data_IF_697978499267
#
_entry.id   IF_697978499267
#
_cell.length_a   1.000
_cell.length_b   1.000
_cell.length_c   1.000
_cell.angle_alpha   90.00
_cell.angle_beta   90.00
_cell.angle_gamma   90.00
#
_symmetry.space_group_name_H-M   'P 1'
#
loop_
_entity.id
_entity.type
_entity.pdbx_description
1 polymer ?
#
# COMPACT_ATOMS: atom_id res chain seq x y z
N UNK A 1 -5.06 -13.45 12.75
CA UNK A 1 -6.46 -13.16 13.64
C UNK A 1 -7.45 -13.92 12.11
N UNK A 2 -8.32 -15.27 12.51
CA UNK A 2 -9.58 -15.04 11.93
C UNK A 2 -10.51 -14.63 12.02
N UNK A 3 -11.09 -13.61 10.66
CA UNK A 3 -11.54 -12.33 10.71
C UNK A 3 -12.70 -12.07 11.47
N UNK A 4 -13.32 -12.31 12.89
CA UNK A 4 -14.47 -11.39 13.11
C UNK A 4 -14.83 -10.21 12.49
N UNK A 5 -15.62 -10.38 12.93
CA UNK A 5 -16.36 -8.75 11.92
C UNK A 5 -16.58 -7.47 12.79
N UNK A 6 -15.79 -6.75 13.13
CA UNK A 6 -15.90 -5.44 13.87
C UNK A 6 -17.81 -5.39 14.45
N UNK A 7 -18.45 -5.40 13.80
CA UNK A 7 -19.64 -5.77 14.57
C UNK A 7 -20.02 -6.65 15.71
N UNK A 8 -19.67 -8.15 15.51
CA UNK A 8 -19.25 -9.09 16.08
C UNK A 8 -18.41 -9.22 17.04
N UNK A 9 -17.20 -7.98 17.07
CA UNK A 9 -16.47 -7.82 18.35
C UNK A 9 -16.98 -7.99 19.67
N UNK A 10 -16.62 -8.37 20.85
CA UNK A 10 -16.94 -7.73 22.27
C UNK A 10 -16.22 -6.22 22.16
N UNK A 11 -16.16 -5.76 23.17
CA UNK A 11 -15.49 -4.08 23.44
C UNK A 11 -14.60 -4.61 23.77
N UNK A 12 -13.92 -5.71 24.49
CA UNK A 12 -12.79 -5.75 24.99
C UNK A 12 -11.74 -5.94 23.38
N UNK A 13 -12.30 -7.10 22.47
CA UNK A 13 -12.43 -8.00 21.56
C UNK A 13 -11.33 -6.69 20.27
N UNK A 14 -12.55 -5.68 20.44
CA UNK A 14 -12.14 -4.18 19.80
C UNK A 14 -11.17 -3.43 20.21
N UNK A 15 -11.06 -3.43 21.31
CA UNK A 15 -9.36 -2.69 21.96
C UNK A 15 -8.24 -3.55 21.95
N UNK A 16 -8.55 -4.72 21.42
CA UNK A 16 -7.44 -5.79 21.52
C UNK A 16 -6.83 -5.06 20.19
N UNK A 17 -8.39 -5.39 18.78
CA UNK A 17 -7.54 -5.23 17.07
C UNK A 17 -7.34 -3.86 17.28
N UNK A 18 -8.03 -2.48 18.12
CA UNK A 18 -7.40 -1.49 17.66
C UNK A 18 -6.02 -1.31 18.30
N UNK A 19 -5.62 -1.57 18.91
CA UNK A 19 -4.03 -1.63 19.75
C UNK A 19 -3.20 -1.83 18.34
N UNK A 20 -3.24 -3.24 18.15
CA UNK A 20 -2.47 -4.02 17.02
C UNK A 20 -2.85 -3.49 16.25
N UNK A 21 -3.88 -3.01 15.66
CA UNK A 21 -3.93 -2.02 14.29
C UNK A 21 -2.59 -0.55 14.34
N UNK A 22 -3.13 0.45 15.84
CA UNK A 22 -2.37 1.20 15.73
C UNK A 22 -0.90 1.24 15.65
N UNK A 23 -0.48 -0.25 16.91
CA UNK A 23 0.81 -0.43 16.72
C UNK A 23 1.61 -0.80 15.09
N UNK A 24 1.05 -1.31 14.40
CA UNK A 24 1.30 -1.21 13.34
C UNK A 24 1.74 0.16 12.48
N UNK A 25 0.62 0.85 12.20
CA UNK A 25 0.79 2.00 12.21
C UNK A 25 1.95 3.06 12.48
N UNK A 26 1.61 3.28 13.64
CA UNK A 26 3.27 3.06 14.58
C UNK A 26 4.61 3.14 14.19
N UNK A 27 4.60 1.53 13.63
CA UNK A 27 5.96 1.28 13.66
C UNK A 27 6.22 1.63 12.37
N UNK A 28 5.28 1.82 11.22
CA UNK A 28 5.70 2.79 10.02
C UNK A 28 5.87 4.03 10.05
N UNK A 29 5.49 4.69 10.44
CA UNK A 29 5.15 6.08 10.93
C UNK A 29 6.80 6.12 11.98
N UNK A 30 7.02 5.48 12.69
CA UNK A 30 8.60 5.56 12.99
C UNK A 30 9.66 5.21 11.96
N UNK A 31 9.39 3.90 11.07
CA UNK A 31 9.89 3.84 9.88
C UNK A 31 10.34 4.57 8.61
N UNK A 32 9.07 5.89 8.51
CA UNK A 32 9.09 6.52 7.60
C UNK A 32 10.14 8.14 8.27
N UNK A 33 9.53 8.12 9.41
CA UNK A 33 10.66 9.19 10.14
C UNK A 33 12.00 9.08 9.95
N UNK A 34 12.79 7.62 10.08
CA UNK A 34 13.98 7.78 10.59
C UNK A 34 14.34 7.30 9.13
N UNK A 35 13.56 7.63 7.72
CA UNK A 35 14.05 7.13 6.06
C UNK A 35 14.18 8.64 5.59
N UNK A 36 13.14 9.70 6.15
CA UNK A 36 12.88 11.22 5.97
C UNK A 36 12.62 12.00 6.86
N UNK A 37 13.63 11.91 7.66
CA UNK A 37 13.53 12.70 8.75
C UNK A 37 12.67 14.34 8.59
N UNK A 38 11.86 14.57 9.37
CA UNK A 38 11.72 15.81 9.46
C UNK A 38 10.33 16.63 8.66
N UNK A 39 9.04 15.56 8.77
CA UNK A 39 7.79 16.05 7.95
C UNK A 39 6.47 15.73 8.98
N UNK A 40 7.16 15.48 10.79
CA UNK A 40 5.69 15.42 11.61
C UNK A 40 5.10 14.57 11.66
N UNK A 41 5.61 13.10 11.53
CA UNK A 41 5.45 11.83 11.49
C UNK A 41 5.55 11.43 12.92
N UNK A 42 6.31 11.88 13.62
CA UNK A 42 6.86 11.69 15.09
C UNK A 42 5.43 12.13 15.99
N UNK A 43 4.98 13.42 15.79
CA UNK A 43 3.84 14.40 16.36
C UNK A 43 3.00 13.46 16.22
N UNK A 44 2.45 12.82 14.96
CA UNK A 44 1.58 11.55 14.36
C UNK A 44 1.35 10.34 15.13
N UNK A 45 2.76 9.92 15.44
CA UNK A 45 2.74 8.45 16.23
C UNK A 45 2.49 8.79 17.81
N UNK A 46 2.62 9.60 18.05
CA UNK A 46 2.32 10.52 19.74
C UNK A 46 0.80 10.62 19.97
N UNK A 47 0.39 11.29 19.00
CA UNK A 47 -1.59 11.48 18.98
C UNK A 47 -1.93 10.01 18.38
N UNK A 48 -1.42 8.95 18.33
CA UNK A 48 -2.31 7.40 17.65
C UNK A 48 -1.68 6.79 19.22
N UNK A 49 -0.75 6.96 20.03
CA UNK A 49 -0.09 6.52 20.93
C UNK A 49 -1.33 7.32 22.06
N UNK A 50 -1.88 8.43 22.32
CA UNK A 50 -2.97 8.95 22.88
C UNK A 50 -4.29 8.26 22.66
N UNK A 51 -4.97 8.31 21.51
CA UNK A 51 -5.63 7.87 21.19
C UNK A 51 -5.85 5.96 21.32
N UNK A 52 -4.15 5.36 21.45
CA UNK A 52 -4.78 4.05 22.11
C UNK A 52 -4.97 4.32 23.43
N UNK A 53 -4.41 5.23 24.39
CA UNK A 53 -4.11 4.97 25.63
C UNK A 53 -5.68 5.10 26.31
N UNK A 54 -6.44 6.20 25.35
CA UNK A 54 -7.78 6.55 26.04
C UNK A 54 -8.61 5.05 25.45
N UNK A 55 -8.09 4.12 24.45
CA UNK A 55 -8.97 2.75 24.13
C UNK A 55 -9.01 2.29 25.16
N UNK A 56 -8.03 2.04 25.22
CA UNK A 56 -7.13 1.11 26.61
C UNK A 56 -8.13 1.43 27.54
N UNK A 57 -8.02 2.95 28.49
CA UNK A 57 -8.92 2.93 29.48
C UNK A 57 -10.47 3.23 29.28
N UNK A 58 -11.04 3.11 28.49
CA UNK A 58 -12.20 2.91 28.16
C UNK A 58 -12.95 1.71 28.75
N UNK A 59 -14.21 2.28 29.39
CA UNK A 59 -15.31 0.91 29.78
C UNK A 59 -16.29 0.90 28.67
N UNK A 60 -16.28 2.33 27.99
CA UNK A 60 -17.67 1.91 26.79
C UNK A 60 -17.09 2.75 25.72
N UNK A 61 -18.32 3.29 25.07
CA UNK A 61 -18.08 4.21 23.46
C UNK A 61 -17.79 5.56 24.27
N UNK A 62 -16.82 6.27 23.78
CA UNK A 62 -16.37 7.87 24.43
C UNK A 62 -15.94 8.80 23.08
N UNK A 63 -16.31 8.21 21.82
CA UNK A 63 -16.11 9.12 21.01
C UNK A 63 -16.88 9.67 20.71
N UNK A 64 -16.98 10.64 19.61
CA UNK A 64 -17.45 11.26 18.86
C UNK A 64 -17.10 11.09 17.06
N UNK A 65 -18.16 11.00 16.17
CA UNK A 65 -17.90 11.05 14.84
C UNK A 65 -16.96 11.95 14.39
N UNK A 66 -16.53 12.96 14.83
CA UNK A 66 -15.57 14.96 14.56
C UNK A 66 -14.41 14.00 14.92
N UNK A 67 -14.53 13.33 16.32
CA UNK A 67 -12.76 12.78 17.04
C UNK A 67 -12.91 11.65 15.58
N UNK A 68 -13.22 10.59 15.12
CA UNK A 68 -13.08 9.69 14.28
C UNK A 68 -12.69 10.21 12.93
N UNK A 69 -13.44 11.59 12.16
CA UNK A 69 -13.08 12.22 11.05
C UNK A 69 -11.84 13.29 11.36
N UNK A 70 -11.38 13.84 12.46
CA UNK A 70 -10.11 14.36 12.66
C UNK A 70 -9.04 13.54 12.41
N UNK A 71 -8.99 12.40 13.38
CA UNK A 71 -8.11 11.12 13.17
C UNK A 71 -7.63 10.96 11.64
N UNK A 72 -9.21 10.90 10.98
CA UNK A 72 -8.87 10.62 9.41
C UNK A 72 -8.17 11.47 8.66
N UNK A 73 -8.38 12.72 8.77
CA UNK A 73 -8.30 13.76 8.10
C UNK A 73 -6.83 13.90 8.03
N UNK A 74 -6.33 13.76 9.38
CA UNK A 74 -4.86 13.95 9.89
C UNK A 74 -3.87 12.68 9.77
N UNK A 75 -4.34 11.77 9.56
CA UNK A 75 -3.40 10.67 8.94
C UNK A 75 -3.32 11.13 7.40
N UNK A 76 -4.58 11.41 6.75
CA UNK A 76 -4.30 11.39 5.16
C UNK A 76 -3.61 12.84 4.50
N UNK A 77 -3.44 13.68 5.76
CA UNK A 77 -2.90 15.00 5.46
C UNK A 77 -1.34 14.58 5.47
N UNK A 78 -1.39 13.70 6.34
CA UNK A 78 0.30 13.39 6.75
C UNK A 78 0.83 12.50 5.66
N UNK A 79 0.03 11.33 4.87
CA UNK A 79 0.30 10.55 3.88
C UNK A 79 0.71 10.91 2.85
N UNK A 80 -0.23 12.23 2.29
CA UNK A 80 -0.26 12.68 1.32
C UNK A 80 1.22 13.54 0.91
N UNK A 81 1.83 14.02 1.94
CA UNK A 81 3.13 14.47 2.10
C UNK A 81 4.29 13.49 1.75
N UNK A 82 4.03 12.30 1.62
CA UNK A 82 4.94 11.65 1.68
C UNK A 82 5.25 11.53 -0.19
N UNK A 83 7.13 12.02 -0.19
CA UNK A 83 8.00 12.19 -1.28
C UNK A 83 6.66 12.51 -2.70
N UNK A 84 7.31 14.04 -2.97
CA UNK A 84 6.87 14.58 -4.68
C UNK A 84 6.39 13.70 -5.59
N UNK A 85 7.28 12.56 -5.67
CA UNK A 85 7.54 12.03 -7.12
C UNK A 85 6.15 10.39 -7.01
N UNK A 86 5.48 10.65 -5.65
CA UNK A 86 4.87 9.11 -5.46
C UNK A 86 3.43 9.97 -4.84
N UNK A 87 3.62 11.10 -4.37
CA UNK A 87 1.99 11.85 -3.66
C UNK A 87 0.94 11.82 -4.67
N UNK A 88 0.87 12.28 -6.12
CA UNK A 88 0.10 11.67 -6.46
C UNK A 88 -0.89 10.42 -6.57
N UNK A 89 0.35 9.24 -6.76
CA UNK A 89 -0.04 8.01 -6.77
C UNK A 89 -0.88 7.62 -5.42
N UNK A 90 -0.68 8.44 -4.09
CA UNK A 90 -1.18 8.30 -3.18
C UNK A 90 -2.43 9.12 -2.80
N UNK A 91 -2.11 10.37 -3.41
CA UNK A 91 -3.58 11.06 -3.18
C UNK A 91 -4.67 10.43 -3.84
N UNK A 92 -4.62 9.67 -5.47
CA UNK A 92 -5.35 8.89 -5.99
C UNK A 92 -5.93 7.73 -5.52
N UNK A 93 -5.07 7.12 -4.70
CA UNK A 93 -5.23 5.80 -3.53
C UNK A 93 -6.24 6.27 -2.50
N UNK A 94 -5.57 7.13 -1.85
CA UNK A 94 -6.64 7.93 -0.63
C UNK A 94 -7.62 8.81 -1.41
N UNK A 95 -8.49 9.30 -2.66
CA UNK A 95 -9.49 9.51 -3.08
C UNK A 95 -10.28 8.43 -3.14
N UNK A 96 -10.07 6.75 -3.77
CA UNK A 96 -10.57 5.85 -3.56
C UNK A 96 -10.64 5.12 -2.41
N UNK A 97 -9.99 4.96 -1.80
CA UNK A 97 -9.75 4.77 0.10
C UNK A 97 -10.99 5.11 0.39
N UNK A 98 -11.31 6.69 0.10
CA UNK A 98 -12.46 7.74 0.97
C UNK A 98 -13.67 7.11 0.31
N UNK A 99 -13.46 7.53 -0.80
CA UNK A 99 -15.09 7.36 -1.80
C UNK A 99 -15.58 5.32 -1.31
N UNK A 100 -14.67 4.65 -0.66
CA UNK A 100 -14.93 3.50 -0.19
C UNK A 100 -15.26 3.51 0.93
N UNK A 101 -14.74 3.80 1.51
CA UNK A 101 -15.06 4.15 3.25
C UNK A 101 -16.72 4.64 3.25
N UNK A 102 -16.68 6.12 2.57
CA UNK A 102 -18.26 6.72 2.04
C UNK A 102 -19.02 5.61 1.67
N UNK A 103 -18.80 4.88 0.54
CA UNK A 103 -19.85 3.90 0.23
C UNK A 103 -19.54 2.96 1.39
N UNK A 104 -19.53 2.36 2.54
CA UNK A 104 -18.88 1.49 3.37
C UNK A 104 -20.37 1.92 5.04
N UNK A 105 -19.84 3.46 5.35
CA UNK A 105 -20.40 4.26 6.04
C UNK A 105 -22.47 3.92 5.35
N UNK A 106 -22.43 3.96 4.21
CA UNK A 106 -23.52 4.35 4.02
C UNK A 106 -24.50 3.06 3.96
N UNK A 107 -23.59 1.79 3.39
CA UNK A 107 -24.05 0.39 2.99
C UNK A 107 -23.48 -0.66 4.20
N UNK A 108 -23.74 -0.05 5.62
CA UNK A 108 -23.47 -1.17 6.88
C UNK A 108 -23.55 -2.59 6.71
N UNK A 109 -24.62 -3.02 5.87
CA UNK A 109 -24.55 -4.65 5.73
C UNK A 109 -24.16 -5.06 4.02
N UNK A 110 -23.03 -4.48 3.61
CA UNK A 110 -22.31 -4.82 2.45
C UNK A 110 -21.20 -5.07 2.13
N UNK A 111 -20.80 -5.30 3.47
CA UNK A 111 -19.06 -5.46 3.48
C UNK A 111 -19.24 -6.15 5.04
N UNK A 112 -19.87 -7.31 5.04
CA UNK A 112 -19.67 -8.53 6.27
C UNK A 112 -18.50 -9.01 6.35
N UNK A 113 -17.88 -9.22 4.72
CA UNK A 113 -16.62 -10.40 4.60
C UNK A 113 -14.99 -9.72 3.93
N UNK A 114 -15.21 -8.77 3.88
CA UNK A 114 -13.97 -8.48 2.59
C UNK A 114 -13.07 -7.58 3.22
N UNK A 115 -12.97 -6.68 4.12
CA UNK A 115 -11.98 -5.59 5.14
C UNK A 115 -11.57 -5.86 6.15
N UNK A 116 -12.02 -7.12 6.87
CA UNK A 116 -11.13 -8.14 7.92
C UNK A 116 -10.11 -9.12 7.56
N UNK A 117 -10.30 -9.60 6.40
CA UNK A 117 -9.65 -10.55 5.67
C UNK A 117 -8.75 -10.28 5.20
N UNK A 118 -8.28 -9.11 5.26
CA UNK A 118 -6.87 -8.66 4.48
C UNK A 118 -5.12 -9.70 5.41
N UNK A 119 -4.73 -10.42 4.19
CA UNK A 119 -4.08 -11.61 5.14
C UNK A 119 -3.21 -11.60 5.22
N UNK A 120 -3.06 -11.52 6.71
CA UNK A 120 -2.11 -11.35 7.21
C UNK A 120 -0.98 -12.04 6.66
N UNK A 121 -0.25 -12.60 6.11
CA UNK A 121 0.84 -13.30 5.57
C UNK A 121 1.17 -12.36 4.56
N UNK A 122 0.34 -11.38 3.85
CA UNK A 122 0.89 -10.05 2.88
C UNK A 122 1.47 -9.40 4.29
N UNK A 123 1.45 -8.91 5.17
CA UNK A 123 1.79 -7.74 6.28
C UNK A 123 3.18 -8.16 6.36
N UNK A 124 3.21 -9.93 7.21
CA UNK A 124 4.86 -10.84 7.30
C UNK A 124 5.43 -10.72 6.47
N UNK A 125 4.75 -11.32 5.11
CA UNK A 125 5.73 -11.42 3.63
C UNK A 125 6.56 -9.94 3.17
N UNK A 126 5.82 -8.49 3.59
CA UNK A 126 6.51 -7.36 3.64
C UNK A 126 7.25 -7.00 4.20
N UNK A 127 7.18 -7.18 6.00
CA UNK A 127 7.89 -6.97 6.72
C UNK A 127 9.40 -7.93 6.13
N UNK A 128 9.42 -9.54 6.10
CA UNK A 128 10.54 -9.84 5.72
C UNK A 128 11.01 -9.32 4.05
N UNK A 129 10.20 -8.97 3.41
CA UNK A 129 11.10 -7.94 2.06
C UNK A 129 11.99 -7.27 1.99
N UNK A 130 10.88 -6.04 3.83
CA UNK A 130 11.17 -4.76 3.76
C UNK A 130 13.03 -5.59 4.66
N UNK A 131 12.75 -5.78 5.43
CA UNK A 131 13.92 -7.18 6.37
C UNK A 131 15.41 -7.05 5.48
N UNK A 132 14.79 -7.82 3.87
CA UNK A 132 15.97 -8.75 3.59
C UNK A 132 16.58 -6.94 2.76
N UNK A 133 15.70 -6.13 2.62
CA UNK A 133 15.95 -4.53 1.62
C UNK A 133 16.97 -4.25 2.56
N UNK A 134 16.47 -3.93 3.84
CA UNK A 134 17.45 -3.27 4.71
C UNK A 134 18.91 -3.57 4.68
N UNK A 135 19.10 -5.05 4.52
CA UNK A 135 20.22 -5.85 4.83
C UNK A 135 21.19 -5.60 3.62
N UNK A 136 20.35 -5.53 2.33
CA UNK A 136 21.68 -5.63 1.07
C UNK A 136 22.28 -4.22 1.15
N UNK A 137 20.86 -3.45 0.91
CA UNK A 137 20.80 -1.99 0.02
C UNK A 137 21.73 -0.72 0.90
N UNK A 138 22.31 -1.37 2.27
CA UNK A 138 23.47 -0.29 2.52
C UNK A 138 24.71 -1.25 2.51
N UNK A 139 25.23 -2.50 1.99
CA UNK A 139 25.96 -3.11 1.54
C UNK A 139 26.33 -2.61 0.16
N UNK A 140 25.14 -2.24 -0.92
CA UNK A 140 25.24 -2.30 -2.20
C UNK A 140 25.93 -0.29 -2.25
N UNK A 141 25.60 0.09 -1.75
CA UNK A 141 25.84 1.42 -1.88
C UNK A 141 27.12 1.67 -1.60
N UNK A 142 27.60 1.25 -0.06
CA UNK A 142 29.05 1.00 0.43
C UNK A 142 29.45 0.89 -0.99
N UNK A 143 29.32 -0.26 -1.74
CA UNK A 143 30.58 -1.02 -2.86
C UNK A 143 30.09 -0.18 -3.94
N UNK A 144 29.42 1.42 -3.97
CA UNK A 144 28.83 1.63 -5.57
C UNK A 144 28.29 0.67 -6.28
N UNK A 145 27.33 -0.11 -5.81
CA UNK A 145 26.63 -0.79 -6.73
C UNK A 145 27.00 -1.64 -7.25
N UNK A 146 28.48 -2.29 -6.99
CA UNK A 146 28.74 -3.14 -8.00
C UNK A 146 29.37 -4.73 -7.39
N UNK A 147 28.64 -4.80 -6.37
CA UNK A 147 27.98 -6.13 -6.14
C UNK A 147 26.92 -6.69 -6.69
N UNK A 148 27.06 -7.58 -7.61
CA UNK A 148 25.84 -8.13 -8.47
C UNK A 148 25.75 -9.15 -7.31
N UNK A 149 26.08 -9.63 -6.72
CA UNK A 149 25.06 -10.86 -5.64
C UNK A 149 23.96 -10.10 -4.71
N UNK A 150 24.55 -8.82 -4.52
CA UNK A 150 23.82 -7.73 -4.17
C UNK A 150 22.26 -6.86 -4.80
N UNK A 151 22.72 -6.62 -6.21
CA UNK A 151 21.60 -6.58 -7.18
C UNK A 151 20.45 -7.43 -7.46
N UNK A 152 21.00 -8.63 -7.86
CA UNK A 152 20.52 -10.13 -8.12
C UNK A 152 19.54 -9.88 -6.56
N UNK A 153 20.38 -10.01 -5.67
CA UNK A 153 19.39 -10.00 -4.38
C UNK A 153 18.05 -8.91 -4.04
N UNK A 154 18.26 -7.74 -4.45
CA UNK A 154 17.50 -6.81 -4.64
C UNK A 154 16.73 -6.89 -5.67
N UNK A 155 16.99 -7.64 -6.66
CA UNK A 155 15.87 -7.94 -8.19
C UNK A 155 14.80 -8.78 -7.29
N UNK A 156 15.05 -9.92 -6.51
CA UNK A 156 14.46 -10.89 -5.88
C UNK A 156 13.32 -10.54 -5.49
N UNK A 157 13.77 -9.69 -4.17
CA UNK A 157 13.07 -9.00 -3.19
C UNK A 157 12.11 -7.92 -3.85
N UNK A 158 12.69 -7.66 -4.93
CA UNK A 158 11.40 -6.40 -5.83
C UNK A 158 10.49 -7.52 -6.42
N UNK A 159 11.04 -8.19 -6.79
CA UNK A 159 9.81 -9.37 -7.35
C UNK A 159 8.80 -9.69 -6.33
N UNK A 160 9.59 -10.00 -5.32
CA UNK A 160 8.46 -10.62 -3.85
C UNK A 160 7.63 -9.77 -3.43
N UNK A 161 8.13 -8.34 -3.67
CA UNK A 161 7.10 -7.22 -3.04
C UNK A 161 6.00 -6.91 -4.18
N UNK A 162 6.21 -7.04 -5.39
CA UNK A 162 5.46 -6.48 -6.51
C UNK A 162 4.35 -7.70 -6.34
N UNK A 163 4.63 -8.95 -6.14
CA UNK A 163 4.02 -10.26 -5.89
C UNK A 163 2.99 -9.89 -4.80
N UNK A 164 3.66 -9.61 -3.21
CA UNK A 164 2.60 -9.61 -2.35
C UNK A 164 1.84 -8.53 -1.82
N UNK A 165 2.40 -7.59 -2.48
CA UNK A 165 1.55 -6.20 -2.11
C UNK A 165 1.04 -5.46 -3.80
N UNK A 166 1.56 -5.23 -4.66
CA UNK A 166 0.81 -5.00 -5.83
C UNK A 166 -0.10 -5.77 -6.08
N UNK A 167 0.63 -6.76 -5.95
CA UNK A 167 -0.54 -7.91 -7.04
C UNK A 167 -1.95 -7.54 -5.89
N UNK A 168 -1.56 -7.93 -5.16
CA UNK A 168 -2.90 -8.08 -3.81
C UNK A 168 -3.76 -6.88 -3.71
N UNK A 169 -3.12 -5.48 -3.83
CA UNK A 169 -3.73 -4.51 -3.70
C UNK A 169 -4.55 -4.46 -4.90
N UNK A 170 -3.75 -4.97 -6.53
CA UNK A 170 -4.11 -4.70 -7.39
C UNK A 170 -5.67 -5.60 -7.99
N UNK A 171 -5.72 -6.65 -7.20
CA UNK A 171 -6.54 -7.79 -7.20
C UNK A 171 -8.09 -7.43 -5.99
N UNK A 172 -7.42 -6.90 -5.48
CA UNK A 172 -8.46 -6.41 -4.15
C UNK A 172 -8.87 -5.27 -4.94
N UNK A 173 -8.52 -3.83 -5.30
CA UNK A 173 -9.22 -2.80 -5.49
C UNK A 173 -10.22 -2.91 -6.79
N UNK A 174 -9.26 -3.71 -7.59
CA UNK A 174 -10.44 -4.54 -9.11
C UNK A 174 -11.48 -5.09 -8.48
N UNK A 175 -11.73 -5.81 -7.48
CA UNK A 175 -12.80 -6.37 -7.00
C UNK A 175 -13.59 -5.33 -5.91
N UNK A 176 -13.04 -4.38 -5.88
CA UNK A 176 -13.91 -3.30 -4.92
C UNK A 176 -14.44 -2.30 -6.02
N UNK A 177 -13.69 -1.98 -7.46
CA UNK A 177 -14.14 -0.91 -8.84
C UNK A 177 -15.21 -2.05 -9.07
N UNK A 178 -15.19 -3.41 -9.33
CA UNK A 178 -16.22 -3.77 -10.10
C UNK A 178 -17.55 -4.07 -9.02
N UNK A 179 -17.57 -3.89 -8.00
CA UNK A 179 -18.63 -3.96 -6.58
C UNK A 179 -19.31 -2.48 -7.25
N UNK A 180 -18.46 -1.36 -6.81
CA UNK A 180 -19.08 -0.52 -7.36
C UNK A 180 -19.46 0.03 -8.51
N UNK A 181 -19.34 -0.20 -9.28
CA UNK A 181 -19.63 0.05 -10.42
C UNK A 181 -20.79 -0.89 -11.18
N UNK A 182 -21.16 -2.06 -10.46
CA UNK A 182 -22.32 -2.59 -10.03
C UNK A 182 -22.93 -1.94 -9.35
N UNK A 183 -22.85 -1.33 -8.14
CA UNK A 183 -24.01 -0.76 -7.66
C UNK A 183 -24.24 0.74 -8.07
N UNK A 184 -23.38 1.43 -8.60
CA UNK A 184 -23.58 2.66 -9.53
C UNK A 184 -24.53 2.33 -10.44
N UNK A 185 -24.39 0.88 -11.48
CA UNK A 185 -25.48 0.78 -12.15
C UNK A 185 -27.09 0.80 -12.02
N UNK A 186 -27.07 -0.34 -10.94
CA UNK A 186 -28.33 -0.57 -10.02
C UNK A 186 -28.57 0.46 -9.82
N UNK A 187 -28.18 1.33 -9.21
CA UNK A 187 -29.01 2.96 -8.76
C UNK A 187 -28.99 4.03 -9.25
N UNK A 188 -28.32 3.82 -10.81
CA UNK A 188 -28.37 5.01 -11.44
C UNK A 188 -26.93 6.11 -11.25
N UNK A 189 -25.97 5.56 -10.43
CA UNK A 189 -25.05 6.88 -10.26
C UNK A 189 -24.12 7.23 -10.99
N UNK A 190 -23.55 8.22 -11.60
CA UNK A 190 -22.88 9.33 -12.75
C UNK A 190 -21.23 8.45 -12.59
N UNK A 191 -21.16 7.94 -12.08
CA UNK A 191 -19.61 7.96 -11.12
C UNK A 191 -18.55 6.96 -12.18
N UNK A 192 -19.24 6.30 -12.90
CA UNK A 192 -18.72 4.80 -13.32
C UNK A 192 -16.94 4.38 -13.77
N UNK A 193 -16.29 6.07 -14.32
CA UNK A 193 -15.41 6.50 -15.23
C UNK A 193 -13.95 6.80 -14.59
N UNK A 194 -13.68 6.77 -12.99
CA UNK A 194 -12.50 7.23 -12.60
C UNK A 194 -11.40 6.75 -11.89
N UNK A 195 -11.92 5.20 -10.80
CA UNK A 195 -11.28 4.16 -10.40
C UNK A 195 -10.48 3.28 -11.28
N UNK A 196 -8.93 3.32 -11.34
CA UNK A 196 -8.32 2.78 -12.57
C UNK A 196 -6.79 2.28 -11.48
N UNK A 197 -7.35 1.28 -10.39
CA UNK A 197 -6.27 0.54 -10.19
C UNK A 197 -4.80 0.58 -10.47
N UNK A 198 -4.85 0.37 -11.68
CA UNK A 198 -3.50 0.15 -12.13
C UNK A 198 -2.98 1.61 -12.81
N UNK A 199 -3.38 2.48 -12.78
CA UNK A 199 -3.09 3.37 -12.88
C UNK A 199 -2.60 4.12 -11.70
N UNK A 200 -3.08 4.05 -10.86
CA UNK A 200 -3.13 4.26 -9.22
C UNK A 200 -1.88 3.30 -8.62
N UNK A 201 -1.46 2.29 -9.10
CA UNK A 201 -0.25 1.37 -8.49
C UNK A 201 0.78 1.63 -9.24
N UNK A 202 0.57 2.37 -10.12
CA UNK A 202 1.64 2.92 -10.91
C UNK A 202 3.30 4.03 -11.45
N UNK A 203 3.82 3.59 -9.92
CA UNK A 203 4.92 4.56 -9.32
C UNK A 203 5.98 5.67 -10.60
N UNK A 204 5.61 4.67 -11.45
CA UNK A 204 6.43 5.65 -12.70
C UNK A 204 5.93 5.80 -13.90
N UNK A 205 4.94 4.77 -13.84
CA UNK A 205 4.02 5.11 -15.26
C UNK A 205 3.31 3.87 -15.19
N UNK A 206 2.46 3.48 -16.30
CA UNK A 206 1.65 2.64 -16.74
C UNK A 206 2.57 1.51 -18.12
N UNK A 207 2.14 0.53 -18.55
CA UNK A 207 3.14 0.03 -19.94
C UNK A 207 1.93 -1.23 -20.51
N UNK A 208 1.85 -0.64 -21.46
CA UNK A 208 1.19 -1.54 -22.17
C UNK A 208 1.70 -2.86 -22.51
N UNK A 209 0.63 -4.36 -22.51
CA UNK A 209 1.29 -5.54 -22.92
C UNK A 209 0.57 -6.14 -24.26
N UNK A 210 1.20 -6.99 -24.90
CA UNK A 210 1.11 -7.38 -26.10
C UNK A 210 -0.57 -7.91 -26.53
N UNK A 211 -1.08 -7.99 -24.98
CA UNK A 211 -2.64 -8.65 -25.54
C UNK A 211 -3.24 -7.17 -25.24
N UNK A 212 -3.09 -5.91 -25.46
CA UNK A 212 -3.90 -4.81 -25.26
C UNK A 212 -3.90 -4.06 -23.60
N UNK A 213 -3.98 -4.94 -22.99
CA UNK A 213 -3.62 -4.86 -21.55
C UNK A 213 -2.48 -3.96 -20.89
N UNK A 214 -3.06 -2.96 -20.25
CA UNK A 214 -2.47 -1.73 -19.43
C UNK A 214 -1.83 -2.32 -18.14
N UNK A 215 -0.91 -2.28 -17.64
CA UNK A 215 -0.20 -2.73 -16.49
C UNK A 215 1.06 -1.81 -15.51
N UNK A 216 1.38 -2.12 -14.39
CA UNK A 216 2.37 -0.99 -13.41
C UNK A 216 3.89 -1.44 -14.10
N UNK A 217 4.49 -0.11 -14.40
CA UNK A 217 5.98 -0.79 -14.92
C UNK A 217 6.70 -1.39 -13.93
N UNK A 218 6.41 -1.44 -12.60
CA UNK A 218 6.89 -2.27 -11.56
C UNK A 218 6.37 -3.91 -11.72
N UNK A 219 5.10 -4.07 -12.56
CA UNK A 219 4.29 -5.73 -12.92
C UNK A 219 5.52 -6.12 -14.05
N UNK A 220 5.59 -5.03 -14.77
CA UNK A 220 6.84 -5.47 -16.21
C UNK A 220 8.23 -5.68 -15.84
N UNK A 221 8.91 -4.76 -15.24
CA UNK A 221 10.09 -5.05 -14.19
C UNK A 221 9.94 -6.47 -13.25
N UNK A 222 9.20 -6.71 -12.30
CA UNK A 222 9.10 -8.44 -11.77
C UNK A 222 9.05 -9.04 -13.20
N UNK A 223 8.22 -8.99 -14.17
CA UNK A 223 7.80 -10.24 -15.34
C UNK A 223 9.14 -10.66 -15.60
N UNK A 224 9.87 -9.24 -16.07
CA UNK A 224 11.41 -9.16 -17.44
C UNK A 224 11.97 -9.63 -16.05
N UNK A 225 12.40 -9.65 -14.61
CA UNK A 225 13.12 -10.25 -13.99
C UNK A 225 13.03 -11.71 -13.45
N UNK A 226 11.68 -12.14 -13.31
CA UNK A 226 11.34 -13.31 -12.85
C UNK A 226 12.00 -14.72 -14.67
N UNK A 227 11.68 -13.86 -15.91
CA UNK A 227 12.15 -14.30 -17.11
C UNK A 227 13.54 -14.21 -17.18
N UNK A 228 14.79 -13.59 -16.31
CA UNK A 228 15.73 -13.23 -16.71
C UNK A 228 16.17 -12.44 -17.76
N UNK A 229 14.84 -11.49 -18.40
CA UNK A 229 14.99 -10.36 -19.69
C UNK A 229 15.63 -9.19 -18.93
N UNK A 230 16.58 -9.38 -18.14
CA UNK A 230 17.36 -7.80 -18.45
C UNK A 230 18.85 -8.19 -18.35
N UNK A 231 19.91 -7.16 -18.33
CA UNK A 231 21.22 -7.13 -18.52
C UNK A 231 21.75 -5.95 -17.87
N UNK A 232 22.87 -5.93 -17.19
CA UNK A 232 23.84 -5.51 -16.04
C UNK A 232 25.04 -5.26 -16.78
N UNK A 233 25.03 -3.56 -16.79
CA UNK A 233 26.40 -3.32 -17.08
C UNK A 233 27.07 -2.46 -16.07
N UNK A 234 28.48 -2.61 -15.55
CA UNK A 234 28.83 -1.93 -14.41
C UNK A 234 29.73 -0.71 -14.77
N UNK A 235 30.05 0.11 -16.09
CA UNK A 235 30.83 0.92 -16.28
C UNK A 235 30.19 1.60 -17.46
N UNK A 236 28.95 2.75 -17.63
CA UNK A 236 28.58 2.98 -16.05
C UNK A 236 27.44 1.86 -15.62
N UNK A 237 27.73 1.95 -14.21
CA UNK A 237 26.39 0.84 -13.65
C UNK A 237 24.74 1.04 -14.18
N UNK A 238 24.61 0.82 -15.11
CA UNK A 238 23.23 0.14 -15.66
C UNK A 238 22.38 -1.17 -15.99
N UNK A 239 20.85 -0.89 -15.28
CA UNK A 239 20.06 -2.35 -15.80
C UNK A 239 19.21 -2.15 -16.92
N UNK A 240 19.43 -2.78 -17.97
CA UNK A 240 18.78 -2.91 -19.14
C UNK A 240 17.44 -4.07 -18.66
N UNK A 241 16.29 -3.09 -19.04
CA UNK A 241 15.05 -4.31 -19.11
C UNK A 241 14.79 -4.47 -20.38
N UNK A 242 14.51 -5.84 -21.10
CA UNK A 242 14.43 -5.63 -22.54
C UNK A 242 13.27 -6.74 -22.87
N UNK A 243 12.23 -6.18 -23.73
CA UNK A 243 10.95 -7.41 -23.78
C UNK A 243 11.55 -8.53 -24.76
N UNK A 244 11.21 -9.69 -24.64
CA UNK A 244 11.58 -10.90 -25.32
C UNK A 244 10.99 -10.71 -27.08
N UNK A 245 11.48 -11.02 -27.64
CA UNK A 245 11.21 -11.14 -29.20
C UNK A 245 9.78 -11.49 -29.42
N UNK A 246 9.32 -10.90 -30.05
CA UNK A 246 8.04 -11.11 -30.60
C UNK A 246 7.18 -12.33 -30.85
N UNK A 247 7.84 -13.80 -30.04
CA UNK A 247 6.52 -14.96 -30.67
C UNK A 247 6.46 -15.27 -28.59
N UNK A 248 6.04 -14.38 -27.83
CA UNK A 248 5.96 -14.62 -26.38
C UNK A 248 4.72 -13.75 -25.83
N UNK A 249 3.76 -15.00 -25.06
CA UNK A 249 2.89 -14.05 -24.51
C UNK A 249 2.82 -13.32 -23.40
N UNK A 250 4.78 -12.76 -23.00
CA UNK A 250 4.88 -12.15 -21.97
C UNK A 250 5.98 -10.92 -22.40
N UNK A 251 5.47 -10.50 -24.01
CA UNK A 251 5.90 -9.53 -24.03
C UNK A 251 4.81 -7.99 -23.71
N UNK A 252 5.41 -7.13 -23.29
CA UNK A 252 5.44 -5.74 -22.78
C UNK A 252 6.39 -4.55 -23.57
N UNK A 253 5.50 -3.63 -24.18
CA UNK A 253 6.12 -2.40 -25.21
C UNK A 253 6.65 -1.99 -23.48
N UNK A 254 7.93 -2.26 -23.25
CA UNK A 254 9.34 -1.73 -22.04
C UNK A 254 10.32 -2.19 -22.49
N UNK A 255 10.86 -1.69 -22.82
CA UNK A 255 12.46 -1.20 -23.18
C UNK A 255 13.16 -0.04 -22.61
N UNK A 256 13.53 -0.52 -21.80
CA UNK A 256 14.12 0.67 -20.53
C UNK A 256 15.44 0.11 -19.85
N UNK A 257 16.80 1.56 -19.70
CA UNK A 257 17.79 1.10 -19.28
C UNK A 257 17.60 1.74 -18.31
N UNK A 258 17.77 1.62 -16.86
CA UNK A 258 18.28 2.85 -15.78
C UNK A 258 19.82 2.64 -14.96
N UNK A 259 19.86 3.84 -14.68
CA UNK A 259 21.30 3.66 -13.78
C UNK A 259 20.93 2.78 -12.47
N UNK A 260 21.77 2.67 -11.79
CA UNK A 260 21.52 1.46 -10.82
C UNK A 260 21.18 2.59 -9.72
N UNK A 261 21.32 4.04 -9.55
CA UNK A 261 20.68 4.82 -8.76
C UNK A 261 19.29 5.06 -8.58
N UNK A 262 18.66 5.45 -10.18
CA UNK A 262 17.37 5.41 -10.64
C UNK A 262 16.39 4.22 -10.39
N UNK A 263 17.45 2.83 -10.68
CA UNK A 263 16.87 1.78 -10.35
C UNK A 263 16.40 1.46 -8.69
N UNK A 264 17.47 2.02 -8.06
CA UNK A 264 16.98 1.72 -5.93
C UNK A 264 16.30 3.02 -5.79
N UNK A 265 16.28 4.14 -6.32
CA UNK A 265 15.08 4.72 -6.09
C UNK A 265 13.64 4.34 -6.65
N UNK A 266 13.86 3.83 -7.43
CA UNK A 266 12.53 2.83 -8.10
C UNK A 266 12.11 2.10 -7.14
N UNK A 267 12.78 1.62 -6.47
CA UNK A 267 12.45 0.52 -5.53
C UNK A 267 12.30 0.87 -4.28
N UNK A 268 13.25 2.08 -3.98
CA UNK A 268 12.71 2.46 -2.41
C UNK A 268 11.20 3.61 -2.40
N UNK A 269 10.48 3.63 -3.63
CA UNK A 269 9.25 4.86 -4.06
C UNK A 269 8.53 3.93 -4.03
N UNK A 270 8.44 2.34 -4.57
CA UNK A 270 8.06 1.27 -5.05
C UNK A 270 7.21 0.38 -2.89
N UNK A 271 8.55 0.73 -2.52
CA UNK A 271 8.60 0.09 -1.06
C UNK A 271 7.56 1.32 -0.10
N UNK A 272 8.13 2.65 -0.62
CA UNK A 272 7.70 3.21 0.85
C UNK A 272 6.05 3.50 0.36
N UNK A 273 5.75 3.20 -1.14
CA UNK A 273 4.05 3.15 -1.53
C UNK A 273 3.15 2.06 -1.22
N UNK A 274 4.09 1.13 -1.32
CA UNK A 274 3.64 -0.35 -0.58
C UNK A 274 3.13 0.05 0.93
N UNK A 275 4.13 0.38 1.58
CA UNK A 275 3.68 0.51 2.91
C UNK A 275 2.93 1.23 3.17
N UNK A 276 2.79 2.71 2.49
CA UNK A 276 1.85 3.74 2.72
C UNK A 276 0.41 2.94 2.55
N UNK A 277 0.12 2.24 1.27
CA UNK A 277 -0.91 1.67 1.33
C UNK A 277 -1.55 0.89 2.00
N UNK A 278 -0.95 -0.37 2.58
CA UNK A 278 -0.94 -1.10 3.53
C UNK A 278 -1.85 -0.40 4.83
N UNK A 279 -0.49 1.01 5.58
CA UNK A 279 -1.07 1.57 6.44
C UNK A 279 -1.82 2.30 6.46
N UNK A 280 -2.61 2.95 5.17
CA UNK A 280 -3.86 3.52 4.72
C UNK A 280 -5.24 2.37 5.10
N UNK A 281 -4.94 0.96 4.17
CA UNK A 281 -6.13 -0.28 4.83
C UNK A 281 -5.97 -0.19 5.99
N UNK A 282 -5.09 -0.38 6.73
CA UNK A 282 -5.05 -0.49 8.54
C UNK A 282 -5.50 0.74 9.12
N UNK A 283 -5.53 1.85 8.70
CA UNK A 283 -6.79 3.23 9.18
C UNK A 283 -7.90 2.69 8.52
N UNK A 284 -8.65 2.61 7.38
CA UNK A 284 -9.55 2.04 7.27
C UNK A 284 -10.37 1.20 8.61
N UNK A 285 -9.10 0.13 8.53
CA UNK A 285 -9.74 -0.87 9.85
C UNK A 285 -10.17 -0.43 10.80
N UNK A 286 -9.33 0.68 11.04
CA UNK A 286 -8.90 1.46 12.58
C UNK A 286 -10.11 1.98 12.83
N UNK A 287 -10.38 2.57 11.49
CA UNK A 287 -12.41 3.35 11.62
C UNK A 287 -13.42 2.47 11.55
N UNK A 288 -13.23 1.17 10.94
CA UNK A 288 -14.21 0.48 11.40
C UNK A 288 -14.87 0.23 12.60
N UNK A 289 -13.73 -0.35 13.43
CA UNK A 289 -13.71 -0.72 14.88
C UNK A 289 -14.12 0.45 15.58
N UNK A 290 -13.36 1.80 15.46
CA UNK A 290 -14.00 2.58 16.14
C UNK A 290 -14.74 3.28 15.78
N UNK A 291 -15.91 3.47 14.54
CA UNK A 291 -17.22 3.71 14.39
C UNK A 291 -18.25 2.70 15.21
N UNK A 292 -17.93 1.46 15.20
CA UNK A 292 -18.77 0.42 15.70
C UNK A 292 -18.73 0.24 16.63
N UNK A 293 -17.82 0.83 17.46
CA UNK A 293 -17.78 -0.08 18.77
C UNK A 293 -16.66 1.08 20.04
N UNK A 294 -16.71 2.00 19.23
CA UNK A 294 -16.04 3.58 20.64
C UNK A 294 -16.58 4.82 20.43
N UNK A 295 -17.65 4.77 19.06
CA UNK A 295 -18.73 5.82 18.80
C UNK A 295 -20.18 5.98 19.81
N UNK A 296 -20.12 7.32 20.44
CA UNK A 296 -21.21 6.87 20.95
C UNK A 296 -22.89 7.54 20.02
N UNK A 297 -23.54 6.45 19.97
CA UNK A 297 -24.47 6.79 18.98
C UNK A 297 -25.52 8.02 19.67
N UNK A 298 -25.63 9.22 19.02
CA UNK A 298 -26.84 9.95 19.16
C UNK A 298 -27.78 9.74 18.63
#
# INVERSE_FOLDING_TARGET
MSGKLAQNMTFDEAKDAANNIIAIINEFLTSIEQAIPNQGYGALASQLTELNTRIQNSTGPFLTNDNVDNVINWLLQTFTKIHPNIENNLQDLFEAEKEIALFLDNNKNAFEHTLLNFNPDIIEKMKDVTMYTNQILPQLKQNNYSDMSGINALLLNHSSRVETVVKAFLEELTQYRDKINQYSRNHQLSYTARFDPVKIMGVRGIVLRHDGKYYTEATAIRHLTDHHHFKINQNPCTIHFKSPDNNTSCKFDYDKTFTCEDFFNFVSEVDTFCKAAVNLLFTIQLLGVLRQKFVVCK
#
